data_IF_100036291470
#
_entry.id   IF_100036291470
#
_cell.length_a   1.000
_cell.length_b   1.000
_cell.length_c   1.000
_cell.angle_alpha   90.00
_cell.angle_beta   90.00
_cell.angle_gamma   90.00
#
_symmetry.space_group_name_H-M   'P 1'
#
loop_
_entity.id
_entity.type
_entity.pdbx_description
1 polymer ?
#
# COMPACT_ATOMS: atom_id res chain seq x y z
N UNK A 1 12.97 -7.00 -23.53
CA UNK A 1 14.03 -7.80 -24.63
C UNK A 1 15.40 -8.68 -24.23
N UNK A 2 15.69 -9.76 -24.80
CA UNK A 2 16.60 -10.50 -24.12
C UNK A 2 17.24 -10.80 -25.22
N UNK A 3 18.63 -10.67 -25.63
CA UNK A 3 19.27 -11.26 -27.00
C UNK A 3 20.85 -12.11 -26.06
N UNK A 4 20.54 -13.10 -26.78
CA UNK A 4 21.40 -14.44 -26.50
C UNK A 4 21.28 -14.34 -24.77
N UNK A 5 20.12 -14.30 -23.95
CA UNK A 5 19.99 -14.76 -22.73
C UNK A 5 20.74 -13.18 -21.78
N UNK A 6 21.18 -12.37 -22.19
CA UNK A 6 21.07 -11.25 -21.59
C UNK A 6 19.87 -10.35 -21.53
N UNK A 7 19.87 -9.44 -20.30
CA UNK A 7 18.46 -8.90 -20.81
C UNK A 7 18.88 -7.25 -21.33
N UNK A 8 18.16 -6.80 -22.88
CA UNK A 8 19.08 -5.88 -23.22
C UNK A 8 18.32 -4.55 -23.29
N UNK A 9 16.85 -4.58 -23.09
CA UNK A 9 16.06 -3.32 -22.67
C UNK A 9 14.79 -3.97 -22.48
N UNK A 10 14.30 -3.80 -20.84
CA UNK A 10 13.28 -3.93 -20.01
C UNK A 10 11.89 -2.73 -19.98
N UNK A 11 12.31 -1.56 -20.75
CA UNK A 11 11.75 -0.54 -20.51
C UNK A 11 10.67 -0.42 -21.14
N UNK A 12 9.52 -0.06 -20.66
CA UNK A 12 8.09 -0.43 -21.77
C UNK A 12 7.60 1.03 -22.60
N UNK A 13 8.32 2.18 -22.68
CA UNK A 13 8.47 2.99 -23.25
C UNK A 13 9.38 2.86 -24.58
N UNK A 14 10.42 2.87 -24.65
CA UNK A 14 11.31 2.02 -25.72
C UNK A 14 10.96 0.68 -26.12
N UNK A 15 10.46 -0.46 -25.24
CA UNK A 15 9.26 -1.22 -26.34
C UNK A 15 8.55 -0.84 -27.09
N UNK A 16 7.28 -0.05 -27.01
CA UNK A 16 6.12 0.47 -27.26
C UNK A 16 6.61 1.32 -28.67
N UNK A 17 8.34 2.24 -28.59
CA UNK A 17 7.89 3.20 -29.61
C UNK A 17 9.10 1.39 -30.84
N UNK A 18 9.72 0.68 -30.49
CA UNK A 18 10.37 -0.14 -31.17
C UNK A 18 9.20 -1.09 -31.59
N UNK A 19 8.03 -1.48 -31.09
CA UNK A 19 6.90 -2.84 -31.21
C UNK A 19 5.83 -1.45 -31.47
N UNK A 20 5.78 -1.20 -32.59
CA UNK A 20 3.93 -0.67 -32.63
C UNK A 20 2.86 -1.47 -32.43
N UNK A 21 2.08 -1.03 -31.61
CA UNK A 21 0.52 -1.56 -31.18
C UNK A 21 0.18 -1.81 -32.34
N UNK A 22 -0.40 -3.33 -32.74
CA UNK A 22 -0.94 -3.58 -34.01
C UNK A 22 -2.46 -3.06 -33.89
N UNK A 23 -2.40 -1.89 -34.78
CA UNK A 23 -3.51 -1.38 -35.47
C UNK A 23 -4.14 -2.26 -37.01
N UNK A 24 -5.86 -2.13 -36.42
CA UNK A 24 -6.83 -2.80 -37.54
C UNK A 24 -6.17 -2.42 -39.41
N UNK A 25 -5.83 -1.11 -39.65
CA UNK A 25 -4.97 -0.62 -40.78
C UNK A 25 -4.09 -1.71 -41.13
N UNK A 26 -3.27 -1.64 -40.11
CA UNK A 26 -1.45 -2.23 -40.48
C UNK A 26 -1.65 -3.57 -40.73
N UNK A 27 -2.53 -4.64 -39.75
CA UNK A 27 -3.20 -5.87 -39.80
C UNK A 27 -3.51 -6.34 -41.82
N UNK A 28 -4.44 -5.13 -42.26
CA UNK A 28 -4.67 -5.23 -43.56
C UNK A 28 -4.13 -4.87 -44.50
N UNK A 29 -2.80 -3.81 -43.96
CA UNK A 29 -1.51 -3.68 -45.44
C UNK A 29 -0.36 -4.40 -45.20
N UNK A 30 0.02 -5.29 -44.12
CA UNK A 30 1.07 -6.53 -44.22
C UNK A 30 0.03 -7.75 -45.22
N UNK A 31 -1.25 -8.08 -45.29
CA UNK A 31 -1.89 -8.65 -46.09
C UNK A 31 -1.58 -8.95 -47.44
N UNK A 32 -1.53 -6.96 -47.81
CA UNK A 32 -1.70 -6.53 -49.46
C UNK A 32 -0.23 -6.83 -49.93
N UNK A 33 0.71 -6.00 -49.05
CA UNK A 33 2.14 -5.82 -49.15
C UNK A 33 3.17 -6.89 -48.99
N UNK A 34 2.82 -8.00 -48.44
CA UNK A 34 4.17 -9.22 -48.04
C UNK A 34 4.98 -8.40 -47.10
N UNK A 35 5.00 -7.55 -46.34
CA UNK A 35 6.62 -6.47 -45.33
C UNK A 35 5.59 -7.70 -44.22
N UNK A 36 6.04 -8.00 -43.12
CA UNK A 36 5.57 -8.59 -42.03
C UNK A 36 6.29 -8.09 -40.49
N UNK A 37 6.88 -6.95 -41.02
CA UNK A 37 7.82 -6.31 -39.70
C UNK A 37 6.72 -5.48 -38.77
N UNK A 38 6.00 -5.19 -38.19
CA UNK A 38 5.65 -4.42 -37.33
C UNK A 38 6.79 -3.20 -36.49
N UNK A 39 8.07 -3.38 -37.24
CA UNK A 39 8.84 -2.88 -36.52
C UNK A 39 9.24 -1.60 -36.97
N UNK A 40 9.03 -0.29 -36.38
CA UNK A 40 9.52 0.93 -36.56
C UNK A 40 10.86 1.26 -37.39
N UNK A 41 10.55 1.55 -38.31
CA UNK A 41 12.55 2.44 -39.14
C UNK A 41 12.85 3.30 -37.99
N UNK A 42 12.19 4.07 -37.33
CA UNK A 42 12.55 5.16 -36.71
C UNK A 42 13.29 4.76 -35.92
N UNK A 43 14.60 4.73 -35.26
CA UNK A 43 15.54 4.32 -34.08
C UNK A 43 14.72 5.26 -33.02
N UNK A 44 14.13 4.97 -31.71
CA UNK A 44 13.44 5.14 -30.68
C UNK A 44 14.28 6.04 -29.91
N UNK A 45 13.82 7.67 -30.08
CA UNK A 45 15.03 8.77 -29.53
C UNK A 45 15.39 8.61 -27.90
N UNK A 46 14.58 7.59 -27.18
CA UNK A 46 14.87 6.82 -25.67
C UNK A 46 16.58 5.70 -25.96
N UNK A 47 16.77 5.57 -27.23
CA UNK A 47 17.75 4.68 -27.21
C UNK A 47 19.06 5.50 -27.08
N UNK A 48 19.03 6.69 -27.20
CA UNK A 48 20.21 7.68 -27.27
C UNK A 48 20.06 8.51 -25.90
N UNK A 49 19.45 8.65 -25.41
CA UNK A 49 19.27 9.57 -23.86
C UNK A 49 19.64 8.67 -23.03
N UNK A 50 20.10 9.70 -21.94
CA UNK A 50 20.31 9.07 -20.90
C UNK A 50 19.31 9.18 -19.66
N UNK A 51 17.97 9.25 -20.05
CA UNK A 51 16.55 9.19 -19.51
C UNK A 51 15.81 8.01 -20.18
N UNK A 52 16.39 6.54 -20.08
CA UNK A 52 15.41 5.63 -20.90
C UNK A 52 13.71 5.61 -20.71
N UNK A 53 13.28 5.91 -19.72
CA UNK A 53 12.13 5.57 -18.97
C UNK A 53 11.32 6.64 -19.27
N UNK A 54 11.68 7.84 -19.90
CA UNK A 54 10.78 9.13 -20.65
C UNK A 54 11.01 9.48 -21.81
N UNK A 55 9.92 10.04 -22.61
CA UNK A 55 10.19 10.47 -23.98
C UNK A 55 10.39 11.72 -24.16
N UNK A 56 11.11 12.47 -24.93
CA UNK A 56 11.26 13.88 -24.70
C UNK A 56 10.44 15.16 -25.32
N UNK A 57 9.18 14.47 -26.12
CA UNK A 57 8.23 15.15 -26.74
C UNK A 57 7.09 15.19 -26.20
N UNK A 58 6.85 14.74 -24.89
CA UNK A 58 6.02 14.34 -24.39
C UNK A 58 4.90 16.16 -24.09
N UNK A 59 3.85 16.14 -24.37
CA UNK A 59 2.93 17.59 -24.30
C UNK A 59 1.43 17.14 -23.76
N UNK A 60 1.47 17.81 -22.34
CA UNK A 60 -0.03 17.96 -21.55
C UNK A 60 -0.29 18.94 -21.64
N UNK A 61 -1.73 18.39 -21.89
CA UNK A 61 -2.71 20.53 -21.58
C UNK A 61 -2.75 21.15 -20.38
N UNK A 62 -2.36 20.10 -19.46
CA UNK A 62 -1.99 20.87 -18.35
C UNK A 62 -0.81 20.05 -17.37
N UNK A 63 -0.04 20.73 -16.63
CA UNK A 63 1.09 20.42 -16.27
C UNK A 63 0.99 20.15 -14.95
N UNK A 64 1.06 18.87 -14.14
CA UNK A 64 0.69 18.49 -12.76
C UNK A 64 1.09 17.65 -12.46
N UNK A 65 1.65 17.66 -10.93
CA UNK A 65 2.19 16.25 -10.24
C UNK A 65 1.53 16.17 -8.96
N UNK A 66 1.15 15.03 -8.70
CA UNK A 66 0.75 14.22 -7.48
C UNK A 66 1.82 13.42 -6.85
N UNK A 67 1.85 13.46 -5.61
CA UNK A 67 2.88 12.79 -4.29
C UNK A 67 2.18 12.10 -3.49
N UNK A 68 1.84 10.84 -3.53
CA UNK A 68 0.81 10.04 -2.38
C UNK A 68 2.11 9.19 -1.53
N UNK A 69 1.99 9.65 0.04
CA UNK A 69 2.58 8.74 0.42
C UNK A 69 1.73 7.69 0.97
N UNK A 70 1.87 6.39 0.48
CA UNK A 70 1.19 4.85 0.77
C UNK A 70 1.81 4.60 1.92
N UNK A 71 1.18 3.95 3.01
CA UNK A 71 1.84 3.28 4.27
C UNK A 71 1.24 2.05 4.73
N UNK A 72 1.39 0.99 4.42
CA UNK A 72 1.19 -0.34 5.38
C UNK A 72 1.99 -0.68 6.66
N UNK A 73 0.49 -0.75 7.90
CA UNK A 73 1.45 -0.98 9.03
C UNK A 73 0.93 -2.72 9.10
N UNK A 74 2.41 -3.31 9.53
CA UNK A 74 2.26 -4.71 10.47
C UNK A 74 2.71 -4.37 11.74
N UNK A 75 1.67 -5.30 12.29
CA UNK A 75 1.87 -5.64 13.51
C UNK A 75 1.58 -6.92 14.01
N UNK A 76 2.14 -7.30 14.80
CA UNK A 76 1.65 -8.33 16.31
C UNK A 76 1.76 -8.13 17.40
N UNK A 77 0.59 -9.01 17.92
CA UNK A 77 0.42 -8.55 19.77
C UNK A 77 0.20 -9.97 19.87
N UNK A 78 1.06 -10.44 20.65
CA UNK A 78 1.01 -11.87 21.91
C UNK A 78 -0.18 -11.51 22.52
N UNK A 79 -0.34 -12.69 23.16
CA UNK A 79 -1.60 -13.50 23.56
C UNK A 79 -1.76 -12.51 25.18
N UNK A 80 -0.33 -12.07 25.19
CA UNK A 80 -0.12 -11.02 27.05
C UNK A 80 -0.60 -9.47 26.81
N UNK A 81 -1.02 -9.19 25.49
CA UNK A 81 -0.68 -7.63 25.02
C UNK A 81 0.21 -7.39 24.61
N UNK A 82 1.39 -8.19 24.71
CA UNK A 82 2.38 -7.07 24.42
C UNK A 82 2.56 -6.86 22.55
N UNK A 83 3.31 -5.94 22.18
CA UNK A 83 3.79 -5.49 20.79
C UNK A 83 4.93 -6.45 20.57
N UNK A 84 4.92 -7.37 19.31
CA UNK A 84 6.06 -7.83 19.23
C UNK A 84 6.90 -6.96 18.00
N UNK A 85 5.81 -7.33 17.13
CA UNK A 85 6.36 -6.82 15.58
C UNK A 85 5.53 -4.93 15.80
N UNK A 86 6.02 -4.31 15.14
CA UNK A 86 5.15 -3.08 14.92
C UNK A 86 6.03 -2.53 13.93
N UNK A 87 5.72 -2.22 12.81
CA UNK A 87 6.52 -2.00 11.27
C UNK A 87 5.72 -0.87 10.22
N UNK A 88 6.25 -0.35 9.72
CA UNK A 88 5.75 0.52 8.54
C UNK A 88 6.39 -0.39 6.95
N UNK A 89 5.61 -0.33 6.31
CA UNK A 89 6.34 -0.35 4.58
C UNK A 89 5.37 0.89 4.34
N UNK A 90 6.56 1.46 3.42
CA UNK A 90 5.95 2.84 2.88
C UNK A 90 6.09 2.70 1.33
N UNK A 91 5.73 3.58 0.62
CA UNK A 91 5.59 3.77 -0.72
C UNK A 91 5.66 5.16 -1.03
N UNK A 92 6.22 5.88 -1.87
CA UNK A 92 5.91 7.09 -2.25
C UNK A 92 5.74 7.05 -4.01
N UNK A 93 4.64 7.03 -3.96
CA UNK A 93 3.64 6.93 -6.05
C UNK A 93 3.73 8.30 -6.09
N UNK A 94 3.91 8.12 -7.05
CA UNK A 94 4.12 9.26 -7.89
C UNK A 94 3.33 9.10 -9.43
N UNK A 95 2.35 10.18 -9.67
CA UNK A 95 1.85 10.47 -10.86
C UNK A 95 1.90 11.43 -11.32
N UNK A 96 2.43 11.21 -12.39
CA UNK A 96 3.02 12.88 -13.14
C UNK A 96 3.02 12.99 -14.46
N UNK A 97 2.31 13.98 -14.79
CA UNK A 97 1.42 14.67 -15.93
C UNK A 97 1.98 15.87 -16.97
N UNK A 98 3.68 16.07 -16.33
CA UNK A 98 4.10 16.84 -17.14
C UNK A 98 4.49 16.76 -18.49
N UNK A 99 5.14 17.98 -19.16
CA UNK A 99 5.63 17.86 -20.63
C UNK A 99 6.65 17.89 -20.21
N UNK A 100 7.77 17.69 -21.58
CA UNK A 100 9.02 17.55 -21.88
C UNK A 100 10.06 17.01 -21.09
N UNK A 101 10.75 17.16 -20.65
CA UNK A 101 12.02 16.76 -19.82
C UNK A 101 12.38 17.48 -18.59
N UNK A 102 11.46 17.32 -17.49
CA UNK A 102 10.99 18.26 -16.21
C UNK A 102 12.38 17.35 -15.35
N UNK A 103 13.26 18.30 -14.32
CA UNK A 103 13.84 17.87 -13.41
C UNK A 103 13.62 18.52 -12.03
N UNK A 104 12.86 17.34 -11.43
CA UNK A 104 12.20 17.05 -10.04
C UNK A 104 13.17 17.04 -8.76
N UNK A 105 12.91 17.67 -7.74
CA UNK A 105 13.58 17.48 -6.51
C UNK A 105 12.86 17.56 -5.41
N UNK A 106 12.50 16.21 -4.53
CA UNK A 106 11.61 15.85 -3.50
C UNK A 106 12.55 16.22 -1.89
N UNK A 107 12.06 16.69 -1.27
CA UNK A 107 12.87 16.83 0.31
C UNK A 107 11.96 16.13 1.26
N UNK A 108 12.48 15.80 2.12
CA UNK A 108 11.39 15.51 3.58
C UNK A 108 11.81 16.25 4.72
N UNK A 109 10.83 16.59 5.26
CA UNK A 109 11.13 16.86 6.46
C UNK A 109 12.37 16.78 7.80
N UNK A 110 11.95 15.24 7.64
CA UNK A 110 12.54 14.21 8.42
C UNK A 110 13.33 13.24 7.88
N UNK A 111 14.23 13.31 6.79
CA UNK A 111 14.35 11.93 6.36
C UNK A 111 14.87 11.08 7.41
N UNK A 112 15.30 11.29 8.22
CA UNK A 112 16.57 10.52 9.26
C UNK A 112 15.78 8.90 9.91
N UNK A 113 14.01 9.30 9.17
CA UNK A 113 13.14 8.07 9.84
C UNK A 113 13.52 6.98 8.36
N UNK A 114 13.98 7.19 7.53
CA UNK A 114 14.47 6.41 6.18
C UNK A 114 15.14 5.64 6.27
N UNK A 115 15.41 4.41 7.00
CA UNK A 115 16.71 3.49 7.29
C UNK A 115 17.06 2.62 6.23
N UNK A 116 16.16 2.32 5.42
CA UNK A 116 16.00 0.74 4.44
C UNK A 116 15.45 2.08 3.22
N UNK A 117 15.95 1.87 2.00
CA UNK A 117 15.28 2.70 1.40
C UNK A 117 15.41 2.10 0.22
N UNK A 118 14.46 1.91 -0.77
CA UNK A 118 14.98 1.37 -2.63
C UNK A 118 14.28 2.64 -3.63
N UNK A 119 15.13 2.64 -4.67
CA UNK A 119 14.70 3.90 -5.56
C UNK A 119 14.69 3.54 -6.48
N UNK A 120 13.39 3.83 -6.97
CA UNK A 120 13.42 4.12 -8.85
C UNK A 120 14.58 4.39 -9.42
N UNK A 121 15.04 3.31 -10.93
CA UNK A 121 15.89 3.83 -11.84
C UNK A 121 15.96 5.29 -12.06
N UNK A 122 14.89 6.41 -11.27
CA UNK A 122 15.18 7.71 -12.24
C UNK A 122 15.75 8.46 -11.34
N UNK A 123 16.12 7.95 -9.75
CA UNK A 123 16.44 8.76 -8.99
C UNK A 123 17.94 8.65 -8.68
N UNK A 124 18.62 10.00 -8.91
CA UNK A 124 20.17 10.21 -8.63
C UNK A 124 20.57 10.18 -7.35
N UNK A 125 21.34 9.48 -7.16
CA UNK A 125 21.74 8.42 -6.04
C UNK A 125 22.74 9.73 -5.08
N UNK A 126 23.65 10.25 -5.74
CA UNK A 126 24.24 11.38 -5.00
C UNK A 126 23.81 12.55 -4.58
N UNK A 127 22.68 13.38 -5.30
CA UNK A 127 21.78 14.07 -4.26
C UNK A 127 21.22 13.37 -2.89
N UNK A 128 20.98 11.94 -2.63
CA UNK A 128 20.46 11.61 -1.91
C UNK A 128 21.46 11.51 -0.76
N UNK A 129 22.49 10.71 -0.93
CA UNK A 129 23.64 10.65 -0.58
C UNK A 129 24.66 11.28 0.27
N UNK A 130 24.22 12.94 -0.72
CA UNK A 130 24.90 14.08 0.30
C UNK A 130 24.14 14.75 1.36
N UNK A 131 22.58 14.84 1.01
CA UNK A 131 21.83 16.29 1.47
C UNK A 131 20.45 15.58 1.80
N UNK A 132 20.32 13.75 1.37
CA UNK A 132 18.70 12.96 1.30
C UNK A 132 17.75 13.68 0.80
N UNK A 133 18.11 14.17 -0.71
CA UNK A 133 17.20 14.58 -1.63
C UNK A 133 16.96 14.05 -2.70
N UNK A 134 15.65 13.41 -2.78
CA UNK A 134 15.83 13.27 -4.03
C UNK A 134 15.67 13.55 -5.57
N UNK A 135 16.49 13.42 -6.26
CA UNK A 135 16.53 14.43 -7.48
C UNK A 135 16.07 13.37 -8.71
N UNK A 136 15.17 13.34 -9.51
CA UNK A 136 14.81 12.41 -10.50
C UNK A 136 14.34 13.25 -11.49
N UNK A 137 14.32 12.38 -12.98
CA UNK A 137 13.88 12.97 -14.32
C UNK A 137 12.08 11.44 -13.95
N UNK A 138 10.85 12.30 -13.77
CA UNK A 138 9.96 11.35 -13.85
C UNK A 138 9.80 10.65 -14.64
N UNK A 139 9.31 9.30 -14.94
CA UNK A 139 8.26 8.48 -15.59
C UNK A 139 7.19 9.62 -16.34
N UNK A 140 6.71 9.09 -17.29
CA UNK A 140 5.28 9.82 -17.36
C UNK A 140 3.58 8.95 -17.07
N UNK A 141 2.94 9.38 -15.99
CA UNK A 141 2.04 8.68 -15.58
C UNK A 141 2.42 8.50 -14.24
N UNK A 142 1.57 6.96 -13.96
CA UNK A 142 1.77 6.45 -12.66
C UNK A 142 3.19 5.98 -12.17
N UNK A 143 4.11 5.64 -11.64
CA UNK A 143 4.93 4.91 -11.23
C UNK A 143 5.56 5.17 -9.58
N UNK A 144 6.22 4.44 -9.03
CA UNK A 144 6.83 3.95 -7.83
C UNK A 144 8.44 4.87 -7.56
N UNK A 145 8.02 6.16 -6.82
CA UNK A 145 9.60 6.77 -7.04
C UNK A 145 10.58 6.03 -5.77
N UNK A 146 9.72 5.40 -4.56
CA UNK A 146 10.56 4.68 -3.70
C UNK A 146 10.04 4.28 -2.66
N UNK A 147 10.07 3.19 -2.00
CA UNK A 147 9.86 2.15 -0.79
C UNK A 147 10.63 2.58 -0.05
N UNK A 148 10.75 2.88 1.24
CA UNK A 148 10.98 2.87 2.70
C UNK A 148 10.28 1.77 3.58
N UNK A 149 11.00 1.65 4.79
CA UNK A 149 10.90 0.87 6.16
C UNK A 149 10.95 1.74 7.19
N UNK A 150 10.22 1.57 8.44
CA UNK A 150 10.46 2.14 9.63
C UNK A 150 10.12 0.87 10.84
N UNK A 151 11.16 0.86 11.42
CA UNK A 151 10.45 -0.17 12.57
C UNK A 151 10.45 0.40 13.90
N UNK A 152 10.77 1.40 14.19
CA UNK A 152 10.82 2.49 15.65
C UNK A 152 9.72 3.18 15.63
N UNK A 153 8.52 2.51 15.54
CA UNK A 153 7.02 3.50 15.66
C UNK A 153 6.48 3.92 17.21
N UNK A 154 5.94 4.92 17.47
CA UNK A 154 5.57 5.15 18.87
C UNK A 154 4.63 4.45 19.33
N UNK A 155 3.40 3.59 18.53
CA UNK A 155 2.91 2.70 18.85
C UNK A 155 1.68 2.37 17.79
N UNK A 156 0.86 1.95 18.00
CA UNK A 156 -0.21 1.63 17.21
C UNK A 156 -1.68 2.03 17.17
N UNK A 157 -2.20 2.63 15.94
CA UNK A 157 -3.55 3.57 16.14
C UNK A 157 -4.82 2.67 16.39
N UNK A 158 -5.17 1.58 16.96
CA UNK A 158 -6.02 0.86 17.12
C UNK A 158 -5.68 -0.54 18.04
N UNK A 159 -6.42 -0.39 19.15
CA UNK A 159 -6.17 -1.57 19.97
C UNK A 159 -7.31 -2.98 19.84
N UNK A 160 -7.35 -4.33 19.64
CA UNK A 160 -8.11 -5.35 19.52
C UNK A 160 -7.66 -5.62 21.35
N UNK A 161 -8.63 -5.92 21.96
CA UNK A 161 -8.44 -7.01 23.32
C UNK A 161 -9.75 -8.29 23.06
N UNK A 162 -9.72 -9.51 22.88
CA UNK A 162 -9.78 -10.73 22.95
C UNK A 162 -10.03 -11.17 24.21
N UNK A 163 -10.96 -11.72 24.37
CA UNK A 163 -10.96 -12.28 25.28
C UNK A 163 -12.03 -13.96 25.80
N UNK A 164 -11.47 -14.22 25.69
CA UNK A 164 -12.27 -16.22 25.59
C UNK A 164 -11.99 -16.86 26.93
N UNK A 165 -13.23 -16.58 27.59
CA UNK A 165 -13.66 -17.87 28.73
C UNK A 165 -14.55 -18.90 28.43
N UNK A 166 -13.72 -19.91 28.63
CA UNK A 166 -14.44 -21.69 28.53
C UNK A 166 -14.78 -22.29 29.95
N UNK A 167 -16.68 -22.84 29.43
CA UNK A 167 -16.99 -22.98 31.05
C UNK A 167 -17.89 -24.12 30.32
N UNK A 168 -17.34 -25.41 30.77
CA UNK A 168 -18.05 -27.08 30.89
C UNK A 168 -18.42 -27.24 29.52
N UNK A 169 -17.88 -27.10 28.49
CA UNK A 169 -18.21 -27.11 26.94
C UNK A 169 -18.66 -26.12 25.88
N UNK A 170 -19.18 -25.13 26.69
CA UNK A 170 -19.47 -23.53 26.25
C UNK A 170 -17.56 -22.44 25.94
N UNK A 171 -17.71 -21.75 25.48
CA UNK A 171 -17.17 -20.70 25.24
C UNK A 171 -17.56 -19.63 24.74
N UNK A 172 -17.33 -18.40 25.81
CA UNK A 172 -18.04 -17.18 26.19
C UNK A 172 -16.48 -16.47 25.36
N UNK A 173 -16.91 -15.81 23.98
CA UNK A 173 -15.63 -14.72 23.34
C UNK A 173 -16.47 -13.01 23.54
N UNK A 174 -15.19 -12.13 24.06
CA UNK A 174 -15.50 -10.40 24.37
C UNK A 174 -14.28 -10.32 23.09
N UNK A 175 -14.64 -9.34 22.63
CA UNK A 175 -13.76 -8.52 21.67
C UNK A 175 -13.90 -7.12 21.54
N UNK A 176 -12.81 -6.69 22.61
CA UNK A 176 -13.06 -4.70 22.38
C UNK A 176 -12.00 -4.25 21.56
N UNK A 177 -13.06 -3.16 20.68
CA UNK A 177 -11.66 -2.55 20.08
C UNK A 177 -11.92 -1.21 19.74
N UNK A 178 -10.61 -0.41 19.67
CA UNK A 178 -10.87 0.57 19.82
C UNK A 178 -9.67 1.66 19.69
N UNK A 179 -9.43 3.26 19.48
CA UNK A 179 -8.45 3.57 19.07
C UNK A 179 -7.67 3.70 20.10
N UNK A 180 -6.05 3.64 20.21
CA UNK A 180 -5.15 3.95 20.62
C UNK A 180 -4.01 5.05 19.75
N UNK A 181 -3.39 5.79 20.90
CA UNK A 181 -2.20 6.96 19.80
C UNK A 181 -3.01 7.64 18.90
N UNK A 182 -4.04 8.33 18.88
CA UNK A 182 -5.04 9.31 18.14
C UNK A 182 -4.00 9.91 17.09
N UNK A 183 -4.62 9.25 16.11
CA UNK A 183 -3.74 9.86 14.69
C UNK A 183 -3.97 11.23 14.35
N UNK A 184 -4.98 11.73 15.45
CA UNK A 184 -5.50 13.17 14.49
C UNK A 184 -6.68 13.42 13.50
N UNK A 185 -6.59 12.15 12.59
CA UNK A 185 -7.55 11.82 11.67
C UNK A 185 -8.38 10.98 11.88
N UNK A 186 -9.64 11.08 11.14
CA UNK A 186 -10.77 9.63 11.01
C UNK A 186 -10.16 8.44 10.26
N UNK A 187 -10.30 7.55 11.46
CA UNK A 187 -9.90 5.63 11.28
C UNK A 187 -11.11 4.97 10.48
N UNK A 188 -11.35 4.87 9.57
CA UNK A 188 -12.69 3.98 8.74
C UNK A 188 -12.03 2.81 8.35
N UNK A 189 -12.68 1.86 7.66
CA UNK A 189 -12.98 0.76 7.42
C UNK A 189 -12.45 -0.13 7.83
N UNK A 190 -12.19 -0.16 9.63
CA UNK A 190 -12.16 -1.04 10.56
C UNK A 190 -12.89 -2.09 9.92
N UNK A 191 -11.73 -3.13 10.48
CA UNK A 191 -12.65 -4.41 10.75
C UNK A 191 -11.70 -5.72 11.23
N UNK A 192 -12.54 -6.69 11.93
CA UNK A 192 -11.66 -7.70 12.83
C UNK A 192 -12.24 -8.79 11.92
N UNK A 193 -11.43 -9.87 11.63
CA UNK A 193 -11.34 -11.07 11.08
C UNK A 193 -11.25 -12.34 12.08
N UNK A 194 -11.50 -13.45 12.41
CA UNK A 194 -10.97 -14.48 13.07
C UNK A 194 -11.15 -15.43 12.18
N UNK A 195 -10.84 -16.58 12.33
CA UNK A 195 -11.31 -18.06 11.86
C UNK A 195 -11.80 -18.85 13.23
N UNK A 196 -12.72 -19.33 12.84
CA UNK A 196 -13.34 -20.19 14.25
C UNK A 196 -12.59 -21.53 14.07
N UNK A 197 -12.03 -22.16 15.35
CA UNK A 197 -11.33 -23.41 15.51
C UNK A 197 -12.35 -24.45 14.93
N UNK A 198 -11.63 -26.00 14.68
CA UNK A 198 -12.32 -26.66 14.04
C UNK A 198 -13.47 -27.57 14.97
N UNK A 199 -13.02 -27.07 16.34
CA UNK A 199 -14.10 -28.34 17.24
C UNK A 199 -15.11 -27.17 17.47
N UNK A 200 -15.25 -25.87 17.02
CA UNK A 200 -16.58 -25.15 17.49
C UNK A 200 -17.58 -25.67 16.26
N UNK A 201 -18.45 -25.89 17.13
CA UNK A 201 -19.68 -26.78 16.52
C UNK A 201 -20.73 -25.95 15.87
N UNK A 202 -21.33 -24.68 16.94
CA UNK A 202 -21.61 -23.37 16.64
C UNK A 202 -21.32 -22.70 16.78
N UNK A 203 -21.54 -21.13 16.61
CA UNK A 203 -21.42 -19.83 17.15
C UNK A 203 -22.57 -18.73 17.60
N UNK A 204 -22.92 -18.31 18.04
CA UNK A 204 -23.85 -17.13 18.23
C UNK A 204 -22.99 -15.88 18.53
N UNK A 205 -22.68 -14.81 18.14
CA UNK A 205 -22.06 -13.78 17.96
C UNK A 205 -23.14 -12.63 17.66
N UNK A 206 -22.91 -12.05 18.41
CA UNK A 206 -23.70 -10.55 18.33
C UNK A 206 -22.34 -8.99 18.65
N UNK A 207 -22.96 -8.10 17.94
CA UNK A 207 -21.92 -6.98 18.48
C UNK A 207 -23.02 -5.70 18.53
N UNK A 208 -21.88 -4.42 19.55
CA UNK A 208 -22.93 -3.47 19.68
C UNK A 208 -22.48 -2.08 18.75
N UNK A 209 -22.27 -2.41 17.85
CA UNK A 209 -21.56 -1.75 16.68
C UNK A 209 -20.97 -2.36 15.55
N UNK A 210 -21.36 -2.09 14.02
CA UNK A 210 -21.17 -2.73 12.76
C UNK A 210 -21.80 -3.65 13.10
N UNK A 211 -21.50 -4.67 12.07
CA UNK A 211 -21.98 -5.64 11.08
C UNK A 211 -21.13 -7.04 11.54
N UNK A 212 -21.52 -8.34 12.30
CA UNK A 212 -20.88 -9.45 12.52
C UNK A 212 -21.22 -10.67 11.79
N UNK A 213 -20.79 -11.00 10.35
CA UNK A 213 -21.02 -12.21 9.54
C UNK A 213 -20.05 -13.36 9.95
N UNK A 214 -20.80 -14.62 9.58
CA UNK A 214 -19.93 -15.82 9.75
C UNK A 214 -20.23 -16.92 8.60
N UNK A 215 -19.02 -16.72 7.58
CA UNK A 215 -19.01 -17.46 6.57
C UNK A 215 -19.01 -18.94 6.80
N UNK A 216 -19.60 -19.62 5.68
CA UNK A 216 -19.42 -20.89 5.17
C UNK A 216 -18.49 -21.75 6.08
N UNK A 217 -17.25 -21.38 5.09
CA UNK A 217 -16.00 -22.25 6.26
C UNK A 217 -15.32 -21.59 7.57
N UNK A 218 -16.37 -21.07 7.99
CA UNK A 218 -16.39 -20.58 9.81
C UNK A 218 -15.32 -19.33 9.70
N UNK A 219 -15.25 -19.07 9.15
CA UNK A 219 -14.36 -17.30 9.08
C UNK A 219 -15.19 -16.53 9.72
N UNK A 220 -15.27 -15.77 10.52
CA UNK A 220 -16.38 -14.94 11.12
C UNK A 220 -15.46 -13.69 10.45
N UNK A 221 -16.16 -12.46 10.19
CA UNK A 221 -15.97 -11.20 10.22
C UNK A 221 -17.01 -9.70 10.46
N UNK A 222 -16.11 -9.21 11.17
CA UNK A 222 -16.75 -8.07 12.55
C UNK A 222 -16.29 -6.76 11.38
N UNK A 223 -17.32 -6.10 10.60
CA UNK A 223 -17.22 -4.49 10.05
C UNK A 223 -17.62 -3.96 11.27
N UNK A 224 -16.47 -3.03 11.05
CA UNK A 224 -16.72 -1.75 12.22
C UNK A 224 -17.28 -0.67 11.41
N UNK A 225 -16.33 -0.09 10.71
CA UNK A 225 -16.43 0.83 9.97
C UNK A 225 -15.60 2.05 10.36
N UNK A 226 -16.61 2.88 10.77
CA UNK A 226 -15.75 3.87 11.69
C UNK A 226 -15.76 4.37 12.60
N UNK A 227 -15.15 4.05 14.39
CA UNK A 227 -14.83 3.99 15.18
C UNK A 227 -15.68 4.72 15.84
N UNK A 228 -16.93 4.97 17.23
CA UNK A 228 -17.87 5.94 17.54
C UNK A 228 -16.75 6.36 18.25
N UNK A 229 -17.88 7.69 18.69
CA UNK A 229 -16.40 8.42 19.87
C UNK A 229 -17.08 8.05 21.49
N UNK A 230 -18.38 7.92 21.59
CA UNK A 230 -19.73 7.79 22.49
C UNK A 230 -19.13 6.17 23.38
N UNK A 231 -19.21 5.19 22.95
CA UNK A 231 -18.73 3.90 23.17
C UNK A 231 -17.63 2.79 22.34
N UNK A 232 -17.01 2.10 22.64
CA UNK A 232 -15.85 1.20 21.96
C UNK A 232 -16.87 -0.12 21.51
N UNK A 233 -16.45 -0.08 20.12
CA UNK A 233 -17.36 -1.49 19.53
C UNK A 233 -16.36 -2.84 20.35
N UNK A 234 -17.80 -3.42 20.49
CA UNK A 234 -17.60 -5.09 21.16
C UNK A 234 -18.07 -5.47 20.32
N UNK A 235 -17.59 -7.11 19.72
CA UNK A 235 -17.93 -8.03 19.70
C UNK A 235 -18.43 -8.85 20.80
N UNK A 236 -19.63 -10.21 21.37
CA UNK A 236 -19.68 -10.73 22.00
C UNK A 236 -20.36 -12.26 21.85
N UNK A 237 -20.21 -13.03 22.46
CA UNK A 237 -21.11 -14.17 21.80
C UNK A 237 -20.48 -15.40 22.41
N UNK A 238 -21.86 -16.58 22.55
CA UNK A 238 -21.36 -18.02 23.12
C UNK A 238 -20.89 -18.93 21.82
N UNK A 239 -19.74 -19.76 21.97
CA UNK A 239 -19.08 -20.53 20.96
C UNK A 239 -19.34 -22.07 21.59
N UNK A 240 -19.94 -22.97 20.75
CA UNK A 240 -20.00 -24.25 21.72
C UNK A 240 -19.52 -24.84 20.85
N UNK A 241 -18.95 -25.78 21.84
CA UNK A 241 -17.32 -27.03 21.60
C UNK A 241 -18.34 -28.25 20.94
N UNK A 242 -17.26 -29.10 20.61
CA UNK A 242 -17.04 -30.50 20.10
C UNK A 242 -17.86 -31.41 21.24
N UNK A 243 -18.65 -32.32 21.54
CA UNK A 243 -19.20 -33.25 23.15
C UNK A 243 -17.60 -33.65 23.19
N UNK A 244 -17.60 -34.02 24.73
CA UNK A 244 -16.18 -34.26 25.25
C UNK A 244 -15.14 -33.19 25.70
N UNK A 245 -15.50 -31.89 24.93
CA UNK A 245 -13.96 -30.76 25.07
C UNK A 245 -14.94 -29.87 26.18
N UNK A 246 -14.06 -29.88 27.68
CA UNK A 246 -14.35 -28.87 28.70
C UNK A 246 -14.15 -27.12 27.69
N UNK A 247 -12.84 -27.10 27.38
CA UNK A 247 -12.49 -25.99 27.07
C UNK A 247 -11.76 -25.53 25.96
N UNK A 248 -11.91 -24.11 25.17
CA UNK A 248 -11.11 -23.78 23.73
C UNK A 248 -9.49 -24.29 24.20
N UNK A 249 -9.16 -25.16 23.00
CA UNK A 249 -7.66 -25.31 23.79
C UNK A 249 -6.50 -24.73 22.22
N UNK A 250 -7.29 -24.05 21.14
CA UNK A 250 -6.18 -22.82 20.31
C UNK A 250 -7.52 -21.65 20.49
N UNK A 251 -7.04 -20.67 20.73
CA UNK A 251 -7.60 -19.56 20.44
C UNK A 251 -7.55 -18.92 18.93
N UNK A 252 -7.95 -18.07 18.37
CA UNK A 252 -8.39 -17.65 17.40
C UNK A 252 -7.30 -16.73 17.30
N UNK A 253 -6.30 -16.42 16.11
CA UNK A 253 -5.64 -15.24 15.62
C UNK A 253 -6.74 -14.05 14.91
N UNK A 254 -6.88 -12.99 15.59
CA UNK A 254 -7.49 -11.74 15.29
C UNK A 254 -6.76 -10.89 14.39
N UNK A 255 -7.22 -10.83 13.11
CA UNK A 255 -6.90 -9.86 11.84
C UNK A 255 -7.80 -8.84 11.89
N UNK A 256 -6.94 -7.48 12.04
CA UNK A 256 -7.14 -6.19 11.98
C UNK A 256 -6.83 -5.49 10.45
N UNK A 257 -8.34 -5.07 9.68
CA UNK A 257 -8.32 -3.78 9.01
C UNK A 257 -8.38 -2.56 9.42
N UNK A 258 -7.83 -1.60 8.48
CA UNK A 258 -8.09 -0.27 8.75
C UNK A 258 -7.71 0.52 7.64
N UNK A 259 -7.99 1.73 7.62
CA UNK A 259 -7.66 2.92 7.02
C UNK A 259 -7.49 4.30 7.53
N UNK A 260 -6.71 5.03 6.95
CA UNK A 260 -6.37 6.74 7.26
C UNK A 260 -5.92 7.45 6.54
N UNK A 261 -6.96 8.27 5.73
CA UNK A 261 -6.62 9.25 4.95
C UNK A 261 -5.91 10.73 5.52
N UNK A 262 -4.74 11.13 5.18
CA UNK A 262 -4.49 12.29 5.18
C UNK A 262 -3.12 12.02 6.47
N UNK A 263 -2.62 10.74 6.78
CA UNK A 263 -1.72 10.76 7.68
C UNK A 263 -1.06 9.55 7.31
N UNK A 264 0.47 9.77 7.68
CA UNK A 264 1.37 8.70 7.44
C UNK A 264 2.16 8.45 8.58
N UNK A 265 1.55 7.31 9.44
CA UNK A 265 1.68 6.97 10.50
C UNK A 265 2.93 6.91 11.08
N UNK A 266 4.03 6.51 10.07
CA UNK A 266 5.78 6.50 10.19
C UNK A 266 6.01 7.89 11.00
N UNK A 267 5.11 8.69 10.32
CA UNK A 267 5.71 10.40 11.17
C UNK A 267 6.37 10.83 9.47
N UNK A 268 6.56 10.41 8.20
CA UNK A 268 6.68 11.14 7.29
C UNK A 268 6.62 12.26 6.91
N UNK A 269 6.68 13.42 6.55
CA UNK A 269 6.36 14.36 5.80
C UNK A 269 7.45 14.32 4.78
N UNK A 270 6.66 15.33 3.90
CA UNK A 270 7.41 15.65 2.57
C UNK A 270 7.41 17.18 2.77
N UNK A 271 8.23 17.83 3.05
CA UNK A 271 9.26 19.17 2.86
C UNK A 271 8.59 20.07 1.79
N UNK A 272 9.50 19.89 0.75
CA UNK A 272 9.28 20.33 -0.64
C UNK A 272 9.22 19.64 -1.77
N UNK A 273 8.52 20.03 -3.03
CA UNK A 273 8.43 19.47 -4.46
C UNK A 273 8.95 20.42 -5.60
N UNK A 274 10.09 20.44 -5.86
CA UNK A 274 10.25 21.75 -6.88
C UNK A 274 10.69 20.91 -7.85
N UNK A 275 10.48 21.99 -9.30
CA UNK A 275 10.59 21.63 -10.63
C UNK A 275 11.18 22.61 -11.22
N UNK A 276 12.31 22.55 -12.09
CA UNK A 276 13.25 22.62 -12.64
C UNK A 276 13.26 22.78 -13.95
N UNK A 277 13.14 23.85 -14.50
CA UNK A 277 12.74 23.69 -16.29
C UNK A 277 11.68 23.68 -17.11
N UNK A 278 10.37 24.19 -16.06
CA UNK A 278 9.26 24.37 -16.48
C UNK A 278 9.03 26.06 -17.20
N UNK A 279 8.61 26.06 -18.20
CA UNK A 279 7.78 27.41 -18.81
C UNK A 279 6.89 28.02 -17.44
N UNK A 280 5.52 26.68 -17.05
CA UNK A 280 4.65 26.99 -16.17
C UNK A 280 4.81 26.57 -15.06
N UNK A 281 4.43 27.30 -13.77
CA UNK A 281 4.35 26.59 -12.56
C UNK A 281 3.19 25.55 -12.87
N UNK A 282 3.75 24.57 -12.63
CA UNK A 282 2.68 22.99 -12.98
C UNK A 282 1.40 23.10 -11.22
N UNK A 283 1.03 22.55 -11.59
CA UNK A 283 -0.08 21.99 -9.50
C UNK A 283 1.08 20.98 -9.48
N UNK A 284 0.76 21.11 -8.10
CA UNK A 284 0.80 20.11 -6.77
C UNK A 284 0.24 19.58 -6.17
N UNK A 285 -0.06 18.17 -6.07
CA UNK A 285 -0.61 17.05 -5.01
C UNK A 285 -0.29 16.46 -4.39
N UNK A 286 -0.59 16.29 -3.15
CA UNK A 286 0.23 15.70 -1.71
C UNK A 286 -0.83 14.83 -1.09
N UNK A 287 -0.92 13.80 -1.03
CA UNK A 287 -1.57 12.84 -0.03
C UNK A 287 -0.86 12.35 0.62
N UNK A 288 -1.47 11.38 1.84
CA UNK A 288 -0.95 10.13 2.73
C UNK A 288 -2.21 9.62 2.90
N UNK A 289 -1.83 8.15 2.99
CA UNK A 289 -2.92 7.26 2.92
C UNK A 289 -1.91 5.81 3.92
N UNK A 290 -2.69 5.65 5.25
CA UNK A 290 -2.12 5.03 5.95
C UNK A 290 -3.27 3.48 5.70
N UNK A 291 -2.62 2.40 5.79
CA UNK A 291 -3.65 0.84 5.94
C UNK A 291 -2.84 0.10 6.87
N UNK A 292 -3.97 -0.96 6.98
CA UNK A 292 -3.74 -2.24 7.56
C UNK A 292 -2.68 -2.89 6.60
N UNK A 293 -1.57 -3.83 7.06
CA UNK A 293 -0.87 -4.72 6.57
C UNK A 293 -0.81 -5.98 6.55
N UNK A 294 -0.02 -6.54 7.62
CA UNK A 294 -0.37 -7.84 8.52
C UNK A 294 -0.22 -7.08 9.92
N UNK A 295 -1.69 -7.24 10.41
CA UNK A 295 -1.84 -6.55 11.71
C UNK A 295 -3.20 -8.00 12.50
N UNK A 296 -1.88 -8.70 13.41
CA UNK A 296 -2.29 -9.53 14.00
C UNK A 296 -2.58 -9.45 15.69
N UNK A 297 -3.62 -9.83 16.08
CA UNK A 297 -3.79 -10.03 17.80
C UNK A 297 -4.08 -11.40 17.61
N UNK A 298 -2.98 -11.84 18.41
CA UNK A 298 -3.10 -13.47 19.33
C UNK A 298 -4.22 -13.09 20.46
N UNK A 299 -5.02 -14.11 20.55
CA UNK A 299 -5.62 -14.65 22.01
C UNK A 299 -5.31 -15.97 22.45
#
# INVERSE_FOLDING_TARGET
MIDNGFPLTTEPNILREMIAPPNIVSKMLSVVTGNSSNMSNNLPGATASCVPWRTTDLKHAKNEVYVDLVEEMDAIINRDGVMVKCEIYGEVQVNSHLSGLPDLTLSFANPSILNDVRFHPCVRFRPWESNQILSFVPPDGQFKLMSYRVNKLKGIPIYVKPQLTSDSGTCRINVLVGIRNDPGKTVDSVSVQFQLPPCILSADLSSNHGTVNILANKTCCWSIGRIPKDKAPSLSGTLVLEIGLERLLVSPTFQVGFRIMGVALSGLQIDKLDLKNQPTRPYKGFRALTRAGEYEVRS
#
